data_IF_035635182222
#
_entry.id   IF_035635182222
#
_cell.length_a   1.000
_cell.length_b   1.000
_cell.length_c   1.000
_cell.angle_alpha   90.00
_cell.angle_beta   90.00
_cell.angle_gamma   90.00
#
_symmetry.space_group_name_H-M   'P 1'
#
loop_
_entity.id
_entity.type
_entity.pdbx_description
1 polymer ?
#
# COMPACT_ATOMS: atom_id res chain seq x y z
N UNK A 1 19.02 -7.17 28.79
CA UNK A 1 18.06 -6.06 28.47
C UNK A 1 18.05 -6.38 26.85
N UNK A 2 18.31 -7.61 26.18
CA UNK A 2 17.93 -8.13 25.04
C UNK A 2 16.73 -8.05 24.37
N UNK A 3 15.61 -8.50 24.60
CA UNK A 3 14.41 -9.03 24.32
C UNK A 3 13.76 -8.14 23.90
N UNK A 4 13.88 -6.76 23.97
CA UNK A 4 13.43 -5.43 23.34
C UNK A 4 14.02 -5.29 21.97
N UNK A 5 15.32 -5.51 22.20
CA UNK A 5 15.98 -4.93 20.48
C UNK A 5 15.79 -6.33 19.64
N UNK A 6 15.49 -7.36 19.96
CA UNK A 6 15.34 -8.23 18.74
C UNK A 6 13.46 -7.99 18.81
N UNK A 7 13.17 -8.15 19.83
CA UNK A 7 11.87 -7.36 19.25
C UNK A 7 11.48 -6.38 18.44
N UNK A 8 11.97 -5.45 18.61
CA UNK A 8 12.13 -4.21 17.79
C UNK A 8 12.34 -4.37 16.20
N UNK A 9 13.54 -5.31 16.27
CA UNK A 9 13.32 -5.41 14.55
C UNK A 9 13.15 -6.76 14.01
N UNK A 10 12.15 -7.31 14.67
CA UNK A 10 11.01 -8.41 14.18
C UNK A 10 10.01 -7.94 13.72
N UNK A 11 9.59 -6.92 14.83
CA UNK A 11 8.58 -5.88 14.60
C UNK A 11 8.84 -5.14 12.92
N UNK A 12 9.87 -4.70 13.41
CA UNK A 12 10.21 -3.77 11.93
C UNK A 12 10.54 -4.74 10.84
N UNK A 13 10.87 -5.96 10.36
CA UNK A 13 10.62 -6.83 9.50
C UNK A 13 9.36 -6.69 8.67
N UNK A 14 8.31 -7.04 9.89
CA UNK A 14 6.93 -7.74 9.61
C UNK A 14 6.27 -6.29 8.87
N UNK A 15 6.75 -5.12 10.03
CA UNK A 15 5.87 -3.89 9.59
C UNK A 15 6.28 -3.41 7.79
N UNK A 16 7.72 -3.73 7.27
CA UNK A 16 8.08 -3.78 5.94
C UNK A 16 7.84 -4.96 5.02
N UNK A 17 7.49 -6.34 5.24
CA UNK A 17 7.17 -6.86 4.51
C UNK A 17 5.45 -6.50 4.54
N UNK A 18 4.61 -6.79 5.64
CA UNK A 18 3.11 -5.92 5.12
C UNK A 18 2.85 -4.77 4.55
N UNK A 19 3.69 -3.79 4.71
CA UNK A 19 4.26 -2.57 3.46
C UNK A 19 4.09 -3.13 1.59
N UNK A 20 5.15 -3.83 1.65
CA UNK A 20 5.21 -4.12 0.67
C UNK A 20 4.01 -4.93 -0.06
N UNK A 21 3.77 -5.93 0.53
CA UNK A 21 2.16 -6.37 0.29
C UNK A 21 0.98 -5.67 0.35
N UNK A 22 0.71 -4.08 1.14
CA UNK A 22 0.02 -3.97 0.77
C UNK A 22 -0.04 -3.03 -0.45
N UNK A 23 1.51 -1.98 -0.97
CA UNK A 23 1.90 -1.64 -1.61
C UNK A 23 1.46 -2.08 -3.43
N UNK A 24 1.97 -4.06 -3.38
CA UNK A 24 1.42 -4.99 -4.26
C UNK A 24 -0.21 -4.79 -4.20
N UNK A 25 -0.78 -4.93 -3.17
CA UNK A 25 -2.29 -4.75 -3.55
C UNK A 25 -2.87 -3.76 -4.26
N UNK A 26 -2.53 -2.26 -3.74
CA UNK A 26 -2.99 -1.25 -4.05
C UNK A 26 -2.52 -1.27 -5.71
N UNK A 27 -1.17 -1.51 -6.28
CA UNK A 27 -0.87 -1.52 -7.86
C UNK A 27 -1.66 -3.07 -8.15
N UNK A 28 -1.90 -3.57 -7.97
CA UNK A 28 -3.40 -4.52 -9.02
C UNK A 28 -4.49 -4.03 -8.76
N UNK A 29 -5.29 -3.57 -7.53
CA UNK A 29 -6.39 -2.78 -7.83
C UNK A 29 -6.45 -1.05 -8.67
N UNK A 30 -5.15 -0.95 -8.49
CA UNK A 30 -5.04 0.36 -9.87
C UNK A 30 -5.15 0.26 -11.16
N UNK A 31 -4.49 -1.24 -11.52
CA UNK A 31 -4.55 -1.99 -12.87
C UNK A 31 -5.74 -2.40 -13.10
N UNK A 32 -6.56 -3.07 -12.11
CA UNK A 32 -7.86 -2.73 -12.48
C UNK A 32 -9.14 -2.30 -12.41
N UNK A 33 -8.97 -1.28 -11.94
CA UNK A 33 -9.76 0.13 -11.85
C UNK A 33 -9.42 0.90 -13.14
N UNK A 34 -8.02 0.99 -13.76
CA UNK A 34 -7.74 1.16 -15.11
C UNK A 34 -8.54 0.57 -15.91
N UNK A 35 -8.54 -0.60 -16.10
CA UNK A 35 -9.08 -1.11 -16.99
C UNK A 35 -10.45 -1.16 -16.90
N UNK A 36 -11.23 -1.66 -15.92
CA UNK A 36 -12.91 -1.15 -15.30
C UNK A 36 -13.45 0.39 -16.37
N UNK A 37 -12.26 1.26 -16.31
CA UNK A 37 -12.48 2.82 -16.44
C UNK A 37 -12.70 2.89 -17.93
N UNK A 38 -11.94 1.43 -18.89
CA UNK A 38 -11.73 1.43 -20.30
C UNK A 38 -13.25 1.21 -20.78
N UNK A 39 -13.24 -0.09 -20.11
CA UNK A 39 -14.50 -0.56 -20.13
C UNK A 39 -15.70 -0.49 -20.26
N UNK A 40 -16.05 0.25 -19.39
CA UNK A 40 -17.19 0.83 -18.85
C UNK A 40 -17.32 2.33 -19.04
N UNK A 41 -17.53 3.07 -19.33
CA UNK A 41 -17.63 4.41 -19.16
C UNK A 41 -19.02 5.24 -18.15
N UNK A 42 -18.46 5.03 -16.95
CA UNK A 42 -19.40 5.23 -15.99
C UNK A 42 -18.85 6.51 -15.14
N UNK A 43 -19.47 7.51 -14.88
CA UNK A 43 -19.12 8.77 -14.01
C UNK A 43 -18.47 8.38 -12.46
N UNK A 44 -19.20 6.88 -12.38
CA UNK A 44 -18.07 5.96 -10.94
C UNK A 44 -16.30 5.71 -10.90
N UNK A 45 -16.50 5.92 -11.84
CA UNK A 45 -14.72 5.27 -12.81
C UNK A 45 -14.12 6.03 -12.11
N UNK A 46 -14.62 7.78 -12.33
CA UNK A 46 -13.44 8.80 -12.11
C UNK A 46 -13.11 9.16 -10.45
N UNK A 47 -14.15 8.47 -9.80
CA UNK A 47 -14.41 7.85 -8.38
C UNK A 47 -13.30 7.43 -7.63
N UNK A 48 -13.73 5.79 -8.39
CA UNK A 48 -12.64 4.55 -7.79
C UNK A 48 -11.88 4.86 -8.88
N UNK A 49 -10.88 5.69 -9.75
CA UNK A 49 -9.81 6.15 -9.82
C UNK A 49 -8.73 6.72 -8.93
N UNK A 50 -9.59 7.84 -8.34
CA UNK A 50 -9.11 8.58 -7.24
C UNK A 50 -8.82 8.13 -6.07
N UNK A 51 -9.90 7.31 -5.76
CA UNK A 51 -9.67 6.43 -4.42
C UNK A 51 -8.50 5.13 -4.50
N UNK A 52 -8.11 4.38 -5.69
CA UNK A 52 -7.18 4.04 -6.21
C UNK A 52 -6.12 4.07 -6.15
N UNK A 53 -5.99 6.39 -6.04
CA UNK A 53 -4.42 6.42 -6.28
C UNK A 53 -4.22 7.01 -4.97
N UNK A 54 -4.99 7.50 -4.55
CA UNK A 54 -4.89 7.31 -2.76
C UNK A 54 -4.24 6.51 -2.16
N UNK A 55 -5.42 5.30 -2.53
CA UNK A 55 -4.52 4.27 -2.03
C UNK A 55 -3.38 4.06 -1.99
N UNK A 56 -2.60 3.97 -3.69
CA UNK A 56 -1.36 3.58 -3.75
C UNK A 56 -0.67 4.63 -3.19
N UNK A 57 -0.72 5.97 -2.81
CA UNK A 57 0.38 6.99 -2.23
C UNK A 57 -0.02 6.75 -0.66
N UNK A 58 -1.15 6.34 -0.13
CA UNK A 58 -1.08 5.68 1.14
C UNK A 58 0.17 4.87 1.61
N UNK A 59 -0.16 3.14 0.79
CA UNK A 59 0.96 1.83 0.69
C UNK A 59 2.05 2.99 0.30
N UNK A 60 2.69 4.08 0.07
CA UNK A 60 3.92 4.15 -0.41
C UNK A 60 4.43 5.22 0.69
N UNK A 61 3.47 5.40 1.70
CA UNK A 61 3.77 6.54 2.96
C UNK A 61 4.29 5.36 3.72
N UNK A 62 3.14 4.01 4.13
CA UNK A 62 3.16 3.18 4.90
C UNK A 62 4.81 2.41 4.80
N UNK A 63 5.05 2.01 3.29
CA UNK A 63 6.79 1.72 3.21
C UNK A 63 7.52 2.28 3.54
N UNK A 64 7.43 4.16 3.17
CA UNK A 64 8.48 4.16 3.48
C UNK A 64 8.13 4.76 5.11
N UNK A 65 7.66 4.97 5.83
CA UNK A 65 7.22 5.10 7.48
C UNK A 65 8.16 3.66 7.70
N UNK A 66 7.60 2.41 7.42
CA UNK A 66 7.89 1.02 7.84
C UNK A 66 9.35 1.15 7.79
N UNK A 67 10.53 1.67 6.88
CA UNK A 67 12.11 1.29 6.39
C UNK A 67 12.73 2.58 7.04
N UNK A 68 11.94 3.45 7.93
CA UNK A 68 12.37 4.63 8.24
C UNK A 68 12.21 4.53 9.86
N UNK A 69 11.33 3.60 10.35
CA UNK A 69 10.84 3.41 11.38
C UNK A 69 12.09 2.87 12.19
N UNK A 70 12.50 3.23 13.20
CA UNK A 70 13.79 3.28 14.06
C UNK A 70 13.31 2.73 15.06
#
# INVERSE_FOLDING_TARGET
>A
MDFSLAGGIIFKVVAIFVSIFYLIYSLVIGKQVKIMGRVVEDKSNRSLFMVSSIQTTVALILLIFSIFLI
#
